data_IF_342370714026
#
_entry.id   IF_342370714026
#
_cell.length_a   1.000
_cell.length_b   1.000
_cell.length_c   1.000
_cell.angle_alpha   90.00
_cell.angle_beta   90.00
_cell.angle_gamma   90.00
#
_symmetry.space_group_name_H-M   'P 1'
#
loop_
_entity.id
_entity.type
_entity.pdbx_description
1 polymer ?
#
# COMPACT_ATOMS: atom_id res chain seq x y z
N UNK A 1 -11.67 -7.46 -25.76
CA UNK A 1 -11.70 -7.05 -24.17
C UNK A 1 -12.31 -6.31 -23.86
N UNK A 2 -13.32 -5.39 -22.99
CA UNK A 2 -13.51 -4.66 -22.78
C UNK A 2 -12.56 -3.73 -21.60
N UNK A 3 -12.07 -2.75 -22.14
CA UNK A 3 -11.49 -1.56 -21.46
C UNK A 3 -12.26 -1.23 -20.11
N UNK A 4 -13.58 -1.18 -19.91
CA UNK A 4 -14.63 -0.91 -19.22
C UNK A 4 -14.14 -1.44 -18.10
N UNK A 5 -14.38 -0.15 -16.96
CA UNK A 5 -14.16 -0.59 -15.53
C UNK A 5 -15.56 -0.11 -14.65
N UNK A 6 -15.93 -1.07 -13.63
CA UNK A 6 -16.86 -0.16 -12.57
C UNK A 6 -16.05 0.35 -11.65
N UNK A 7 -16.60 1.03 -10.50
CA UNK A 7 -16.05 1.85 -9.71
C UNK A 7 -17.13 2.82 -8.82
N UNK A 8 -16.26 2.00 -7.43
CA UNK A 8 -17.89 2.55 -6.45
C UNK A 8 -17.48 2.37 -5.21
N UNK A 9 -18.49 2.99 -4.32
CA UNK A 9 -18.13 3.20 -2.56
C UNK A 9 -18.42 1.92 -2.21
N UNK A 10 -17.55 1.31 -1.64
CA UNK A 10 -18.44 0.15 -0.72
C UNK A 10 -18.41 0.08 0.50
N UNK A 11 -18.90 -0.69 1.49
CA UNK A 11 -18.64 -0.70 2.89
C UNK A 11 -18.19 -2.58 2.98
N UNK A 12 -16.93 -2.28 3.73
CA UNK A 12 -16.30 -4.01 4.50
C UNK A 12 -16.20 -3.57 6.08
N UNK A 13 -16.03 -4.88 6.45
CA UNK A 13 -15.76 -5.22 7.87
C UNK A 13 -14.51 -5.08 8.14
N UNK A 14 -13.70 -4.14 8.39
CA UNK A 14 -12.83 -4.10 9.45
C UNK A 14 -12.48 -4.52 10.80
N UNK A 15 -11.52 -3.73 10.91
CA UNK A 15 -10.73 -4.57 12.33
C UNK A 15 -11.70 -4.41 13.51
N UNK A 16 -12.07 -4.93 14.60
CA UNK A 16 -13.17 -5.48 15.50
C UNK A 16 -14.14 -5.51 15.22
N UNK A 17 -14.68 -5.77 13.35
CA UNK A 17 -16.03 -5.99 13.14
C UNK A 17 -16.53 -4.57 12.74
N UNK A 18 -15.72 -3.69 12.92
CA UNK A 18 -16.94 -2.05 12.16
C UNK A 18 -16.64 -2.07 11.34
N UNK A 19 -17.54 -1.76 10.46
CA UNK A 19 -17.75 -0.86 8.87
C UNK A 19 -17.08 0.22 8.82
N UNK A 20 -16.43 0.16 7.48
CA UNK A 20 -15.90 0.71 7.17
C UNK A 20 -15.92 1.22 5.38
N UNK A 21 -16.20 2.68 5.58
CA UNK A 21 -16.05 3.07 3.88
C UNK A 21 -14.69 2.25 3.24
N UNK A 22 -15.12 1.91 1.86
CA UNK A 22 -13.36 1.54 0.78
C UNK A 22 -14.19 1.60 -0.60
N UNK A 23 -13.32 2.27 -1.46
CA UNK A 23 -13.15 2.48 -2.42
C UNK A 23 -12.74 1.26 -3.62
N UNK A 24 -13.53 0.61 -4.03
CA UNK A 24 -13.32 -0.14 -5.40
C UNK A 24 -13.46 -0.08 -6.67
N UNK A 25 -12.70 -0.66 -7.30
CA UNK A 25 -12.87 -0.45 -8.31
C UNK A 25 -12.20 -2.06 -9.47
N UNK A 26 -12.96 -2.23 -10.39
CA UNK A 26 -12.60 -4.01 -11.42
C UNK A 26 -13.14 -3.37 -12.71
N UNK A 27 -12.47 -4.74 -13.39
CA UNK A 27 -12.95 -4.78 -14.84
C UNK A 27 -14.36 -5.31 -14.85
N UNK A 28 -15.15 -5.03 -15.65
CA UNK A 28 -16.16 -5.55 -15.97
C UNK A 28 -15.97 -6.51 -16.65
N UNK A 29 -15.24 -7.22 -17.07
CA UNK A 29 -14.84 -8.84 -17.92
C UNK A 29 -15.19 -10.00 -16.62
N UNK A 30 -15.70 -10.84 -17.09
CA UNK A 30 -15.68 -11.63 -15.33
C UNK A 30 -14.69 -12.64 -15.46
N UNK A 31 -13.26 -12.68 -16.32
CA UNK A 31 -12.25 -13.46 -15.52
C UNK A 31 -12.01 -13.23 -14.37
N UNK A 32 -11.62 -14.97 -14.27
CA UNK A 32 -10.45 -15.17 -12.70
C UNK A 32 -9.48 -13.92 -12.56
N UNK A 33 -9.04 -13.34 -11.84
CA UNK A 33 -7.85 -12.11 -11.33
C UNK A 33 -7.60 -12.32 -10.33
N UNK A 34 -6.54 -11.51 -9.78
CA UNK A 34 -5.72 -11.18 -8.88
C UNK A 34 -6.28 -10.03 -8.19
N UNK A 35 -6.13 -9.60 -6.96
CA UNK A 35 -6.61 -8.46 -6.61
C UNK A 35 -5.37 -7.58 -5.78
N UNK A 36 -5.77 -6.44 -5.61
CA UNK A 36 -4.98 -5.72 -4.74
C UNK A 36 -5.62 -5.00 -3.70
N UNK A 37 -4.99 -4.55 -2.65
CA UNK A 37 -5.59 -4.05 -1.80
C UNK A 37 -4.57 -2.38 -1.67
N UNK A 38 -5.09 -1.39 -1.92
CA UNK A 38 -4.41 -0.18 -1.74
C UNK A 38 -4.34 0.42 -0.65
N UNK A 39 -3.19 0.74 0.31
CA UNK A 39 -3.23 1.29 1.12
C UNK A 39 -2.52 2.59 0.82
N UNK A 40 -3.84 3.88 1.24
CA UNK A 40 -3.43 4.69 0.93
C UNK A 40 -2.49 6.03 2.18
N UNK A 41 -1.30 7.41 1.16
CA UNK A 41 -0.54 7.59 2.33
C UNK A 41 -1.05 8.58 3.30
N UNK A 42 -0.67 9.20 3.98
CA UNK A 42 -0.86 9.91 5.03
C UNK A 42 -1.94 11.50 4.62
N UNK A 43 -1.80 11.91 3.54
CA UNK A 43 -3.02 12.52 3.08
C UNK A 43 -4.46 11.64 3.03
N UNK A 44 -4.06 10.64 2.59
CA UNK A 44 -5.02 9.81 2.88
C UNK A 44 -6.38 9.21 1.60
N UNK A 45 -7.21 9.14 1.96
CA UNK A 45 -8.31 8.72 0.71
C UNK A 45 -8.74 9.80 -0.15
N UNK A 46 -7.77 10.33 -0.58
CA UNK A 46 -8.02 11.41 -2.17
C UNK A 46 -7.95 10.53 -3.61
N UNK A 47 -8.50 11.88 -4.04
CA UNK A 47 -8.25 11.24 -5.50
C UNK A 47 -7.72 10.81 -6.15
N UNK A 48 -6.28 11.20 -6.01
CA UNK A 48 -5.38 10.25 -6.39
C UNK A 48 -4.74 9.26 -5.85
N UNK A 49 -5.70 8.77 -5.16
CA UNK A 49 -5.84 6.97 -4.41
C UNK A 49 -6.57 6.40 -4.74
N UNK A 50 -7.66 7.09 -5.35
CA UNK A 50 -8.51 6.55 -5.73
C UNK A 50 -8.65 6.24 -7.37
N UNK A 51 -7.86 7.31 -7.99
CA UNK A 51 -7.37 7.00 -9.75
C UNK A 51 -6.40 5.63 -9.40
N UNK A 52 -5.35 5.49 -8.42
CA UNK A 52 -4.62 4.51 -8.63
C UNK A 52 -5.26 3.25 -8.24
N UNK A 53 -6.39 3.31 -7.50
CA UNK A 53 -7.24 1.98 -7.18
C UNK A 53 -7.66 1.63 -9.31
N UNK A 54 -8.25 2.82 -9.63
CA UNK A 54 -8.79 2.71 -10.84
C UNK A 54 -7.67 2.48 -12.20
N UNK A 55 -6.33 2.46 -11.77
CA UNK A 55 -5.15 2.05 -12.45
C UNK A 55 -5.38 0.38 -12.56
N UNK A 56 -5.33 0.25 -11.56
CA UNK A 56 -5.04 -1.49 -11.33
C UNK A 56 -6.33 -2.00 -12.00
N UNK A 57 -7.47 -1.58 -11.62
CA UNK A 57 -8.87 -2.24 -12.17
C UNK A 57 -8.50 -1.97 -14.26
N UNK A 58 -8.11 -0.99 -14.43
CA UNK A 58 -7.75 -0.79 -15.92
C UNK A 58 -6.38 -1.90 -16.72
N UNK A 59 -5.70 -2.28 -15.61
CA UNK A 59 -4.78 -3.09 -15.66
C UNK A 59 -4.95 -5.07 -15.01
N UNK A 60 -6.72 -4.94 -15.26
CA UNK A 60 -6.83 -6.61 -15.03
C UNK A 60 -7.02 -6.96 -13.25
N UNK A 61 -6.56 -6.23 -12.49
CA UNK A 61 -7.23 -6.29 -11.25
C UNK A 61 -8.41 -6.14 -10.56
N UNK A 62 -8.96 -6.57 -9.52
CA UNK A 62 -9.69 -5.94 -8.92
C UNK A 62 -9.12 -5.49 -7.78
N UNK A 63 -9.25 -4.41 -7.20
CA UNK A 63 -8.13 -3.16 -6.31
C UNK A 63 -9.57 -2.68 -5.44
N UNK A 64 -9.22 -2.51 -4.20
CA UNK A 64 -9.80 -1.57 -3.18
C UNK A 64 -8.80 -0.95 -2.34
N UNK A 65 -9.32 0.26 -1.59
CA UNK A 65 -8.24 1.59 -0.74
C UNK A 65 -9.65 1.21 0.59
N UNK A 66 -9.19 0.71 1.53
CA UNK A 66 -10.08 1.08 2.56
C UNK A 66 -10.06 2.47 3.26
N UNK A 67 -10.28 3.10 3.22
CA UNK A 67 -10.41 4.34 4.21
C UNK A 67 -10.43 4.30 5.86
N UNK A 68 -9.05 4.16 5.93
CA UNK A 68 -8.16 4.32 6.88
C UNK A 68 -8.66 5.33 8.54
N UNK A 69 -9.30 6.04 7.65
CA UNK A 69 -9.93 7.47 8.35
C UNK A 69 -11.09 7.55 8.64
N UNK A 70 -11.99 6.53 8.42
CA UNK A 70 -13.06 6.76 8.33
C UNK A 70 -13.85 6.77 9.75
N UNK A 71 -13.33 6.20 10.51
CA UNK A 71 -13.67 6.32 12.27
C UNK A 71 -13.74 7.47 13.04
N UNK A 72 -12.58 7.67 12.51
CA UNK A 72 -12.38 9.25 13.33
C UNK A 72 -12.88 10.82 12.77
N UNK A 73 -12.79 10.73 11.36
CA UNK A 73 -13.42 11.79 10.71
C UNK A 73 -14.28 11.54 9.67
N UNK A 74 -15.62 10.38 9.91
CA UNK A 74 -16.51 10.47 8.77
C UNK A 74 -16.81 11.97 7.78
N UNK A 75 -16.52 11.84 6.43
CA UNK A 75 -17.09 12.62 5.33
C UNK A 75 -15.88 14.28 5.80
N UNK A 76 -15.04 13.70 6.52
CA UNK A 76 -13.75 15.00 6.21
C UNK A 76 -13.08 15.14 4.75
N UNK A 77 -12.77 16.42 4.59
CA UNK A 77 -11.60 16.30 3.48
C UNK A 77 -10.52 15.55 4.02
N UNK A 78 -9.77 14.87 2.59
CA UNK A 78 -8.80 13.90 3.48
C UNK A 78 -7.47 14.90 3.98
N UNK A 79 -6.98 16.06 3.56
CA UNK A 79 -6.34 16.67 4.56
C UNK A 79 -6.45 17.08 5.91
N UNK A 80 -7.77 17.16 5.97
CA UNK A 80 -8.80 17.70 7.61
C UNK A 80 -8.50 16.51 8.39
N UNK A 81 -8.96 15.16 7.64
CA UNK A 81 -8.96 14.08 8.12
C UNK A 81 -7.73 13.24 8.77
N UNK A 82 -6.44 13.71 7.98
CA UNK A 82 -5.35 13.28 7.96
C UNK A 82 -4.98 14.17 9.22
N UNK A 83 -4.69 15.53 9.30
CA UNK A 83 -4.52 16.38 10.29
C UNK A 83 -5.33 16.13 11.57
N UNK A 84 -6.86 15.66 11.35
CA UNK A 84 -7.18 15.47 12.83
C UNK A 84 -6.54 13.57 13.37
N UNK A 85 -6.81 12.65 12.77
CA UNK A 85 -5.69 11.45 12.86
C UNK A 85 -4.20 11.36 13.23
N UNK A 86 -3.12 12.08 12.54
CA UNK A 86 -2.30 12.62 13.28
C UNK A 86 -2.06 13.14 14.67
N UNK A 87 -3.05 14.38 14.74
CA UNK A 87 -3.02 14.97 16.42
C UNK A 87 -3.94 13.75 16.89
N UNK A 88 -4.07 12.49 17.08
CA UNK A 88 -4.85 11.50 18.05
C UNK A 88 -3.39 10.44 17.93
N UNK A 89 -2.56 10.76 17.04
CA UNK A 89 -1.02 9.58 17.60
C UNK A 89 -1.23 8.41 16.01
N UNK A 90 -1.73 8.99 15.26
CA UNK A 90 -2.20 7.92 13.87
C UNK A 90 -3.02 6.96 13.85
N UNK A 91 -3.30 5.81 12.86
CA UNK A 91 -3.88 4.69 13.43
C UNK A 91 -2.56 3.49 14.01
N UNK A 92 -3.49 3.04 14.76
CA UNK A 92 -2.60 1.53 15.51
C UNK A 92 -2.65 0.98 14.49
N UNK A 93 -1.39 0.44 14.49
CA UNK A 93 -0.60 -1.05 13.62
C UNK A 93 -1.90 -2.18 13.84
N UNK A 94 -2.29 -2.65 14.84
CA UNK A 94 -3.28 -3.10 14.95
C UNK A 94 -4.45 -3.18 14.12
N UNK A 95 -5.07 -2.09 14.39
CA UNK A 95 -6.26 -1.73 13.57
C UNK A 95 -6.02 -1.47 11.95
N UNK A 96 -4.87 -1.13 11.40
CA UNK A 96 -4.48 -1.39 10.18
C UNK A 96 -4.32 -2.48 9.54
N UNK A 97 -3.66 -3.44 10.15
CA UNK A 97 -3.64 -4.75 10.04
C UNK A 97 -5.00 -5.41 9.53
N UNK A 98 -5.95 -5.29 10.73
CA UNK A 98 -7.33 -5.58 10.89
C UNK A 98 -8.37 -4.46 9.85
N UNK A 99 -8.08 -4.16 9.44
CA UNK A 99 -8.87 -2.66 8.18
C UNK A 99 -8.06 -3.29 6.90
N UNK A 100 -6.76 -3.79 6.67
CA UNK A 100 -6.43 -4.74 5.95
C UNK A 100 -6.87 -6.15 5.12
N UNK A 101 -6.71 -6.65 6.31
CA UNK A 101 -7.49 -8.27 6.51
C UNK A 101 -9.01 -7.80 6.22
N UNK A 102 -9.87 -7.20 6.53
CA UNK A 102 -11.01 -7.18 5.73
C UNK A 102 -11.22 -6.72 4.37
N UNK A 103 -10.57 -5.83 3.97
CA UNK A 103 -10.50 -5.35 2.54
C UNK A 103 -9.81 -6.47 1.81
N UNK A 104 -9.14 -7.39 2.12
CA UNK A 104 -8.26 -8.72 1.62
C UNK A 104 -9.64 -9.92 1.49
N UNK A 105 -10.15 -10.38 2.41
CA UNK A 105 -11.61 -10.85 2.56
C UNK A 105 -12.87 -10.51 1.87
N UNK A 106 -13.03 -9.22 1.63
CA UNK A 106 -13.77 -8.26 0.94
C UNK A 106 -13.60 -9.49 -0.78
N UNK A 107 -12.41 -8.48 -1.31
CA UNK A 107 -12.29 -8.95 -2.64
C UNK A 107 -11.52 -10.40 -3.14
N UNK A 108 -11.80 -11.28 -1.97
CA UNK A 108 -11.13 -13.10 -2.04
C UNK A 108 -12.74 -13.01 -2.26
N UNK A 109 -14.03 -12.37 -1.87
CA UNK A 109 -15.15 -12.95 -1.71
C UNK A 109 -15.82 -12.58 -3.20
N UNK A 110 -15.34 -11.54 -3.88
CA UNK A 110 -15.58 -11.47 -5.41
C UNK A 110 -15.94 -12.30 -6.04
N UNK A 111 -17.22 -12.22 -6.71
CA UNK A 111 -17.11 -13.01 -7.96
C UNK A 111 -16.22 -12.89 -9.37
N UNK A 112 -15.40 -13.63 -9.34
CA UNK A 112 -14.27 -13.25 -10.61
C UNK A 112 -13.02 -13.13 -9.62
N UNK A 113 -13.02 -13.56 -8.67
CA UNK A 113 -11.68 -13.49 -7.98
C UNK A 113 -10.87 -14.51 -8.00
N UNK A 114 -9.31 -14.89 -8.05
CA UNK A 114 -8.37 -16.13 -8.15
C UNK A 114 -8.21 -16.47 -6.75
N UNK A 115 -8.72 -15.74 -5.64
CA UNK A 115 -8.12 -16.05 -4.15
C UNK A 115 -6.84 -15.51 -3.67
N UNK A 116 -6.03 -14.89 -5.00
CA UNK A 116 -5.34 -14.33 -4.46
C UNK A 116 -5.12 -12.76 -4.05
N UNK A 117 -4.63 -12.31 -3.50
CA UNK A 117 -4.43 -10.64 -2.76
C UNK A 117 -3.08 -10.47 -2.69
N UNK A 118 -2.84 -9.11 -3.20
CA UNK A 118 -1.98 -8.53 -3.14
C UNK A 118 -1.94 -7.54 -2.52
N UNK A 119 -1.05 -6.35 -1.63
CA UNK A 119 -0.92 -5.42 -1.04
C UNK A 119 -0.09 -4.30 -2.08
N UNK A 120 -0.09 -2.84 -1.84
CA UNK A 120 0.68 -2.07 -2.23
C UNK A 120 0.73 -0.68 -1.28
N UNK A 121 1.60 -0.12 -1.23
CA UNK A 121 1.36 1.15 -0.70
C UNK A 121 2.49 2.48 -1.00
N UNK A 122 2.31 3.80 -0.93
CA UNK A 122 3.17 4.73 -1.06
C UNK A 122 3.45 5.54 0.73
N UNK A 123 4.39 6.06 0.88
CA UNK A 123 4.66 6.76 1.63
C UNK A 123 4.87 6.09 3.02
N UNK A 124 3.64 6.14 3.77
CA UNK A 124 3.38 5.93 5.13
C UNK A 124 2.70 4.18 4.69
N UNK A 125 1.82 4.50 3.46
CA UNK A 125 1.45 3.22 3.18
C UNK A 125 2.04 2.34 2.65
N UNK A 126 3.52 2.42 2.48
CA UNK A 126 4.06 1.58 1.60
C UNK A 126 5.11 0.57 3.25
N UNK A 127 5.01 1.65 3.95
CA UNK A 127 5.27 0.75 5.57
C UNK A 127 4.12 0.06 5.51
N UNK A 128 2.68 0.90 5.60
CA UNK A 128 1.78 -0.15 6.00
C UNK A 128 1.80 -1.53 5.53
N UNK A 129 2.35 -1.50 3.95
CA UNK A 129 2.33 -2.70 3.35
C UNK A 129 3.09 -3.90 3.53
N UNK A 130 4.43 -3.37 4.31
CA UNK A 130 5.29 -4.26 4.78
C UNK A 130 4.49 -5.11 5.80
N UNK A 131 4.05 -3.98 6.74
CA UNK A 131 3.43 -4.52 8.48
C UNK A 131 2.07 -5.90 7.64
N UNK A 132 1.62 -5.36 6.97
CA UNK A 132 0.39 -6.19 6.86
C UNK A 132 0.64 -7.54 6.13
N UNK A 133 2.03 -7.48 5.15
CA UNK A 133 1.89 -8.39 4.75
C UNK A 133 3.16 -9.39 5.64
N UNK A 134 3.58 -8.59 6.58
CA UNK A 134 4.60 -9.67 7.96
C UNK A 134 3.00 -9.78 9.37
N UNK A 135 1.79 -9.70 8.45
CA UNK A 135 0.74 -9.94 9.38
C UNK A 135 -0.47 -10.86 9.10
N UNK A 136 -0.67 -10.90 8.02
CA UNK A 136 -1.39 -11.83 6.91
C UNK A 136 -1.18 -12.59 5.57
N UNK A 137 -1.76 -13.23 5.70
CA UNK A 137 -1.40 -14.30 4.24
C UNK A 137 -2.10 -13.66 3.02
N UNK A 138 -1.13 -12.69 2.47
CA UNK A 138 -0.65 -12.40 1.02
C UNK A 138 -0.11 -13.02 0.43
N UNK A 139 -0.19 -12.70 -1.03
CA UNK A 139 0.28 -13.20 -1.92
C UNK A 139 1.50 -12.23 -2.63
N UNK A 140 1.41 -11.22 -2.33
CA UNK A 140 2.65 -10.10 -2.72
C UNK A 140 2.10 -9.00 -2.50
N UNK A 141 3.73 -8.15 -2.04
CA UNK A 141 3.27 -6.81 -1.14
C UNK A 141 4.00 -6.07 -1.77
N UNK A 142 4.09 -4.73 -2.02
CA UNK A 142 4.77 -3.78 -2.70
C UNK A 142 4.85 -2.49 -1.94
N UNK A 143 6.11 -1.97 -1.28
CA UNK A 143 6.73 -0.79 -0.50
C UNK A 143 7.58 0.13 -1.84
N UNK A 144 6.47 1.45 -1.68
CA UNK A 144 6.82 2.39 -2.24
C UNK A 144 7.39 3.45 -1.53
N UNK A 145 8.67 3.33 -1.36
CA UNK A 145 9.32 4.31 -0.30
C UNK A 145 8.51 4.81 0.52
N UNK A 146 8.54 3.22 1.42
CA UNK A 146 7.85 2.99 3.14
C UNK A 146 8.74 3.35 4.17
N UNK A 147 8.55 4.53 4.91
CA UNK A 147 9.36 5.18 5.94
C UNK A 147 9.11 4.95 7.22
N UNK A 148 10.06 4.75 7.93
CA UNK A 148 9.93 4.08 9.10
C UNK A 148 9.83 2.59 9.59
N UNK A 149 10.37 1.52 8.61
CA UNK A 149 10.55 0.45 9.27
C UNK A 149 11.50 -0.10 9.84
N UNK A 150 12.95 0.84 9.59
CA UNK A 150 14.05 0.21 10.10
C UNK A 150 14.51 1.28 11.91
N UNK A 151 13.88 2.43 11.34
CA UNK A 151 14.40 3.13 12.61
C UNK A 151 13.40 3.98 13.04
N UNK A 152 13.58 4.58 13.98
CA UNK A 152 12.37 6.17 14.99
C UNK A 152 12.58 6.94 13.42
N UNK A 153 10.97 7.65 13.55
CA UNK A 153 11.23 9.38 12.72
C UNK A 153 11.40 10.19 13.68
N UNK A 154 11.24 11.24 13.04
CA UNK A 154 11.64 12.46 14.18
C UNK A 154 10.04 12.95 14.33
N UNK A 155 10.46 13.97 15.50
CA UNK A 155 9.32 14.31 16.07
C UNK A 155 7.82 14.27 16.15
N UNK A 156 7.53 14.89 14.38
CA UNK A 156 6.25 14.96 13.73
C UNK A 156 5.91 13.61 13.52
N UNK A 157 6.79 12.53 13.31
CA UNK A 157 6.06 11.54 12.96
C UNK A 157 5.11 10.52 14.31
N UNK A 158 3.89 10.26 13.53
CA UNK A 158 2.84 9.77 14.62
C UNK A 158 3.47 9.13 15.61
N UNK A 159 3.10 9.11 16.67
CA UNK A 159 3.80 7.65 17.75
C UNK A 159 3.00 6.44 17.33
N UNK A 160 2.12 5.99 16.90
CA UNK A 160 1.79 4.49 16.41
C UNK A 160 2.69 4.00 15.41
N UNK A 161 3.68 5.14 14.43
CA UNK A 161 4.63 4.65 13.56
C UNK A 161 5.87 4.16 14.44
N UNK A 162 5.86 3.33 15.08
CA UNK A 162 7.29 2.75 15.39
C UNK A 162 7.88 1.90 14.31
N UNK A 163 9.48 1.66 14.41
CA UNK A 163 9.97 0.56 13.88
C UNK A 163 9.51 -0.31 14.00
N UNK A 164 8.96 -1.43 12.20
CA UNK A 164 8.93 -2.61 12.66
C UNK A 164 10.07 -3.80 11.60
N UNK A 165 11.27 -3.63 11.75
CA UNK A 165 11.65 -4.59 11.24
C UNK A 165 11.85 -6.06 12.01
N UNK A 166 11.77 -5.98 13.08
CA UNK A 166 11.37 -7.36 13.65
C UNK A 166 10.57 -8.02 13.38
N UNK A 167 9.88 -7.33 12.17
CA UNK A 167 8.32 -8.58 12.03
C UNK A 167 8.89 -9.12 11.09
N UNK A 168 10.11 -8.87 10.16
CA UNK A 168 10.56 -9.36 9.20
C UNK A 168 10.54 -11.24 8.70
N UNK A 169 10.95 -11.65 10.23
CA UNK A 169 11.16 -12.98 10.14
C UNK A 169 9.57 -13.62 9.57
N UNK A 170 8.36 -13.11 10.19
CA UNK A 170 6.77 -13.06 9.78
C UNK A 170 6.97 -13.00 8.32
N UNK A 171 7.22 -12.45 7.40
CA UNK A 171 7.18 -11.91 5.59
C UNK A 171 6.86 -13.32 5.49
N UNK A 172 5.12 -12.47 4.93
CA UNK A 172 4.62 -14.21 4.14
C UNK A 172 4.16 -14.15 2.97
N UNK A 173 4.77 -13.07 2.34
CA UNK A 173 4.79 -13.18 0.52
C UNK A 173 6.56 -12.56 0.01
N UNK A 174 6.45 -12.66 -1.12
CA UNK A 174 7.31 -11.85 -1.97
C UNK A 174 7.13 -10.73 -1.81
N UNK A 175 8.15 -9.64 -1.49
CA UNK A 175 7.93 -7.98 -1.24
C UNK A 175 8.73 -7.41 -2.59
N UNK A 176 7.88 -6.48 -3.17
CA UNK A 176 9.08 -5.56 -4.22
C UNK A 176 9.17 -3.92 -3.53
N UNK A 177 10.56 -3.54 -3.69
CA UNK A 177 10.90 -1.96 -2.66
C UNK A 177 11.27 -1.24 -3.53
N UNK A 178 10.43 -0.48 -4.10
CA UNK A 178 10.79 0.86 -4.86
C UNK A 178 10.99 2.43 -4.06
N UNK A 179 12.64 2.61 -4.06
CA UNK A 179 13.13 3.49 -3.65
C UNK A 179 13.89 4.87 -4.08
N UNK A 180 13.61 5.54 -4.05
CA UNK A 180 14.56 6.99 -4.16
C UNK A 180 16.19 6.86 -3.45
N UNK A 181 16.94 7.51 -4.02
CA UNK A 181 18.34 7.42 -3.28
C UNK A 181 18.31 8.87 -2.67
N UNK A 182 17.70 10.06 -3.23
CA UNK A 182 17.55 11.22 -2.52
C UNK A 182 16.70 11.45 -1.15
N UNK A 183 16.09 10.22 -0.91
CA UNK A 183 15.10 10.30 -0.11
C UNK A 183 15.83 10.37 1.10
N UNK A 184 15.49 11.00 2.30
CA UNK A 184 15.64 11.16 3.58
C UNK A 184 14.85 10.17 4.74
N UNK A 185 13.90 9.26 4.24
CA UNK A 185 12.72 8.46 4.98
C UNK A 185 11.52 7.72 4.20
N UNK A 186 12.46 6.68 3.72
CA UNK A 186 13.61 5.96 3.94
C UNK A 186 14.98 6.16 3.16
N UNK A 187 16.16 6.89 3.81
CA UNK A 187 17.25 7.12 3.32
C UNK A 187 17.82 5.70 2.76
N UNK A 188 18.82 5.57 1.78
CA UNK A 188 19.28 4.61 1.19
C UNK A 188 20.19 3.22 2.62
N UNK A 189 20.81 4.18 3.44
CA UNK A 189 21.35 3.13 4.78
C UNK A 189 19.96 2.69 4.93
N UNK A 190 18.65 2.83 5.52
CA UNK A 190 17.36 2.51 6.01
C UNK A 190 17.16 1.24 4.85
N UNK A 191 17.39 1.38 3.31
CA UNK A 191 16.71 0.28 2.45
C UNK A 191 17.57 -0.55 2.25
N UNK A 192 19.26 -0.10 2.71
CA UNK A 192 20.36 -1.52 2.85
C UNK A 192 20.10 -2.61 4.27
N UNK A 193 19.51 -1.32 5.37
CA UNK A 193 19.66 -2.59 6.68
C UNK A 193 18.15 -3.40 6.19
N UNK A 194 17.01 -3.02 5.36
CA UNK A 194 16.05 -3.53 5.46
C UNK A 194 16.26 -5.16 4.22
N UNK A 195 17.39 -4.64 3.26
CA UNK A 195 17.65 -5.60 2.23
C UNK A 195 18.43 -6.37 2.86
N UNK A 196 19.25 -6.34 3.63
CA UNK A 196 20.21 -7.17 4.31
C UNK A 196 19.65 -8.21 5.87
N UNK A 197 18.67 -7.69 6.10
CA UNK A 197 18.00 -8.42 7.15
C UNK A 197 17.14 -9.28 5.98
N UNK A 198 16.06 -8.89 5.33
CA UNK A 198 15.18 -9.84 4.42
C UNK A 198 16.06 -11.06 3.56
N UNK A 199 17.60 -10.88 2.81
CA UNK A 199 18.20 -11.77 2.85
C UNK A 199 18.85 -12.23 3.60
N UNK A 200 19.08 -12.13 4.84
CA UNK A 200 19.76 -13.09 5.96
C UNK A 200 18.86 -13.88 6.27
N UNK A 201 17.40 -13.49 5.96
CA UNK A 201 16.16 -14.05 6.95
C UNK A 201 15.60 -15.48 5.68
N UNK A 202 16.38 -15.15 4.58
CA UNK A 202 15.86 -15.71 3.25
C UNK A 202 14.76 -15.22 2.72
N UNK A 203 14.28 -14.29 2.77
CA UNK A 203 12.74 -13.98 2.32
C UNK A 203 12.72 -13.20 1.03
N UNK A 204 11.75 -13.94 0.31
CA UNK A 204 11.85 -13.41 -1.45
C UNK A 204 11.68 -12.05 -1.04
N UNK A 205 12.57 -10.90 -1.97
CA UNK A 205 12.62 -9.98 -2.27
C UNK A 205 12.81 -9.35 -3.34
N UNK A 206 12.50 -8.03 -3.81
CA UNK A 206 13.69 -7.65 -4.91
C UNK A 206 13.15 -6.45 -4.39
N UNK A 207 14.52 -5.31 -4.41
CA UNK A 207 14.31 -3.80 -4.16
C UNK A 207 15.47 -2.92 -5.90
N UNK A 208 14.74 -1.97 -5.73
CA UNK A 208 15.03 -0.65 -6.84
C UNK A 208 15.16 0.77 -6.48
N UNK A 209 16.23 1.21 -6.43
CA UNK A 209 16.68 3.06 -5.67
C UNK A 209 16.79 3.19 -7.23
N UNK A 210 16.18 4.42 -7.01
CA UNK A 210 16.17 5.25 -8.61
C UNK A 210 17.47 6.72 -7.89
N UNK A 211 17.89 7.29 -8.76
CA UNK A 211 18.69 8.02 -8.46
C UNK A 211 18.48 9.47 -8.94
N UNK A 212 18.49 10.51 -8.03
CA UNK A 212 17.50 11.85 -8.22
C UNK A 212 15.92 11.90 -8.19
N UNK A 213 15.46 10.67 -7.30
CA UNK A 213 14.49 10.47 -6.92
C UNK A 213 14.04 10.59 -5.44
N UNK A 214 13.54 11.21 -4.76
CA UNK A 214 13.05 11.60 -3.21
C UNK A 214 12.18 11.32 -2.85
N UNK A 215 11.55 11.61 -1.64
CA UNK A 215 10.16 11.01 -1.85
C UNK A 215 9.11 11.57 -1.83
N UNK A 216 7.92 10.50 -2.71
CA UNK A 216 7.08 10.87 -3.45
C UNK A 216 7.12 11.34 -5.01
N UNK A 217 8.15 10.14 -5.24
CA UNK A 217 8.77 10.52 -7.08
C UNK A 217 7.49 9.92 -7.80
N UNK A 218 6.48 8.71 -7.28
CA UNK A 218 4.85 8.78 -7.81
C UNK A 218 4.48 9.46 -8.32
N UNK A 219 4.39 10.55 -7.14
CA UNK A 219 3.06 11.27 -7.08
C UNK A 219 3.12 12.41 -8.28
N UNK A 220 2.36 12.55 -8.85
CA UNK A 220 2.00 12.93 -11.05
C UNK A 220 2.11 14.58 -10.51
N UNK A 221 1.11 15.01 -9.39
CA UNK A 221 0.57 16.14 -8.90
C UNK A 221 1.63 17.44 -8.06
N UNK A 222 2.62 16.57 -7.86
CA UNK A 222 3.73 16.93 -6.43
C UNK A 222 5.47 17.45 -7.53
N UNK A 223 5.48 18.44 -6.60
CA UNK A 223 7.73 18.51 -7.34
C UNK A 223 8.35 17.53 -7.03
N UNK A 224 8.55 17.01 -6.58
CA UNK A 224 9.00 15.18 -6.39
C UNK A 224 8.54 14.31 -7.38
N UNK A 225 7.74 14.04 -8.22
CA UNK A 225 7.73 13.59 -9.44
C UNK A 225 9.19 13.66 -10.23
N UNK A 226 9.31 12.30 -10.62
CA UNK A 226 10.37 11.83 -11.76
C UNK A 226 9.79 10.66 -12.47
N UNK A 227 9.84 11.21 -13.90
CA UNK A 227 8.87 10.57 -14.96
C UNK A 227 9.03 9.43 -15.08
N UNK A 228 10.45 9.45 -15.05
CA UNK A 228 11.42 8.04 -15.77
C UNK A 228 11.35 6.90 -14.77
N UNK A 229 11.39 7.24 -13.38
CA UNK A 229 11.51 6.85 -12.31
C UNK A 229 10.03 5.76 -11.88
N UNK A 230 9.38 6.79 -12.05
CA UNK A 230 7.77 6.56 -11.66
C UNK A 230 7.14 5.76 -13.25
N UNK A 231 7.70 6.18 -14.06
CA UNK A 231 7.39 4.30 -15.38
C UNK A 231 8.08 3.33 -15.09
N UNK A 232 9.13 3.20 -14.88
CA UNK A 232 9.94 2.49 -14.72
C UNK A 232 9.45 1.58 -13.53
N UNK A 233 8.84 2.21 -12.37
CA UNK A 233 8.35 1.70 -10.94
C UNK A 233 7.00 0.54 -11.53
N UNK A 234 6.07 1.54 -12.14
CA UNK A 234 4.68 1.02 -12.46
C UNK A 234 4.91 -0.40 -13.45
N UNK A 235 6.27 -0.08 -14.61
CA UNK A 235 6.65 -1.33 -15.30
C UNK A 235 6.80 -2.54 -14.34
N UNK A 236 7.40 -2.26 -13.44
CA UNK A 236 8.06 -3.38 -12.06
C UNK A 236 7.05 -3.70 -11.19
N UNK A 237 6.20 -3.18 -10.98
CA UNK A 237 5.01 -3.45 -10.16
C UNK A 237 3.57 -4.49 -11.00
N UNK A 238 3.65 -4.28 -12.29
CA UNK A 238 2.67 -4.62 -13.08
C UNK A 238 3.26 -6.32 -13.45
N UNK A 239 4.74 -5.94 -13.63
CA UNK A 239 5.35 -7.58 -13.83
C UNK A 239 5.73 -8.71 -12.27
N UNK A 240 5.67 -7.74 -11.14
CA UNK A 240 5.86 -8.37 -10.03
C UNK A 240 4.45 -9.00 -9.56
N UNK A 241 3.39 -8.41 -10.00
CA UNK A 241 1.84 -8.61 -9.78
C UNK A 241 1.59 -9.86 -10.78
N UNK A 242 1.82 -9.42 -12.00
CA UNK A 242 1.51 -10.37 -13.02
C UNK A 242 2.33 -11.92 -12.81
N UNK A 243 3.31 -12.12 -12.41
CA UNK A 243 4.15 -13.53 -11.70
C UNK A 243 3.50 -14.03 -10.06
N UNK A 244 3.18 -12.74 -9.53
CA UNK A 244 2.46 -13.74 -8.21
C UNK A 244 0.99 -13.54 -8.04
N UNK A 245 0.47 -12.88 -8.96
CA UNK A 245 -0.91 -12.95 -8.53
C UNK A 245 -2.18 -13.22 -9.92
N UNK A 246 -1.23 -13.15 -11.02
CA UNK A 246 -1.68 -14.26 -12.17
C UNK A 246 -2.60 -13.06 -12.95
#
# INVERSE_FOLDING_TARGET
MSDAIRAETVTVTGHGGDEIEAYLARPLDGGPRGSVVVIHHMPGYDPATKEMVRTFAANGYAALCPNLYSREAPGASPDDAAAFVRSQGGVPDERLVGDVDGAATYLKALEGSNGKVGVIGHCSGGRHAFLAACSLPLDAAVDCYGAFIVEDGPDWVPKSMKPILHLAPQLSCPLLGLFGKDDQYPGPEQVAKLDEELTRLGKPHEFHSYDGAAHGFFSVDRPSYRPEAAVDGWTKIWDFFGRTLG
#
